data_IF_867878523385
#
_entry.id   IF_867878523385
#
_cell.length_a   1.000
_cell.length_b   1.000
_cell.length_c   1.000
_cell.angle_alpha   90.00
_cell.angle_beta   90.00
_cell.angle_gamma   90.00
#
_symmetry.space_group_name_H-M   'P 1'
#
loop_
_entity.id
_entity.type
_entity.pdbx_description
1 polymer ?
#
# COMPACT_ATOMS: atom_id res chain seq x y z
N UNK A 1 -1.88 -8.60 19.87
CA UNK A 1 -2.51 -9.23 18.87
C UNK A 1 -2.30 -8.29 17.66
N UNK A 2 -1.71 -8.16 16.52
CA UNK A 2 -1.58 -7.12 15.26
C UNK A 2 -3.09 -7.54 14.71
N UNK A 3 -3.87 -7.22 14.73
CA UNK A 3 -5.54 -8.39 14.38
C UNK A 3 -5.81 -7.38 12.84
N UNK A 4 -4.40 -7.62 11.42
CA UNK A 4 -4.77 -6.99 10.73
C UNK A 4 -5.29 -7.73 9.86
N UNK A 5 -6.09 -9.30 9.85
CA UNK A 5 -6.33 -9.86 9.41
C UNK A 5 -5.26 -11.30 8.86
N UNK A 6 -4.25 -10.60 8.88
CA UNK A 6 -2.91 -11.84 8.51
C UNK A 6 -2.99 -13.02 9.67
N UNK A 7 -3.40 -14.06 9.58
CA UNK A 7 -2.80 -15.44 10.27
C UNK A 7 -1.10 -14.91 9.99
N UNK A 8 -0.58 -14.94 11.22
CA UNK A 8 0.78 -14.85 11.08
C UNK A 8 1.44 -16.51 11.79
N UNK A 9 1.62 -17.44 10.39
CA UNK A 9 1.67 -18.67 10.52
C UNK A 9 2.95 -18.94 11.07
N UNK A 10 3.88 -17.59 10.90
CA UNK A 10 5.60 -17.55 11.20
C UNK A 10 5.89 -16.21 12.04
N UNK A 11 6.82 -16.30 12.59
CA UNK A 11 7.49 -14.93 13.22
C UNK A 11 9.32 -15.26 12.96
N UNK A 12 9.56 -13.12 12.80
CA UNK A 12 11.02 -13.86 12.53
C UNK A 12 11.33 -12.67 13.14
N UNK A 13 13.04 -12.10 13.42
CA UNK A 13 13.91 -11.53 14.44
C UNK A 13 14.57 -11.12 13.26
N UNK A 14 14.44 -9.74 12.45
CA UNK A 14 15.62 -9.59 11.47
C UNK A 14 16.35 -8.42 12.32
N UNK A 15 17.43 -8.98 12.77
CA UNK A 15 18.64 -7.88 13.62
C UNK A 15 19.18 -6.57 13.49
N UNK A 16 19.36 -6.36 11.77
CA UNK A 16 19.73 -5.41 11.50
C UNK A 16 18.37 -4.46 10.93
N UNK A 17 17.32 -4.87 10.66
CA UNK A 17 16.38 -4.12 10.46
C UNK A 17 15.48 -3.53 11.39
N UNK A 18 15.29 -4.36 12.28
CA UNK A 18 14.90 -3.66 13.88
C UNK A 18 15.24 -2.90 14.53
N UNK A 19 16.82 -1.99 13.74
CA UNK A 19 17.18 -0.71 13.86
C UNK A 19 16.34 0.67 13.01
N UNK A 20 15.75 0.10 12.18
CA UNK A 20 15.20 1.11 11.71
C UNK A 20 13.40 1.95 12.12
N UNK A 21 13.80 3.46 12.73
CA UNK A 21 12.87 3.87 13.24
C UNK A 21 11.53 4.14 12.50
N UNK A 22 10.52 4.29 13.08
CA UNK A 22 9.07 4.76 12.79
C UNK A 22 8.94 6.27 11.88
N UNK A 23 8.39 6.18 10.88
CA UNK A 23 7.54 7.40 10.02
C UNK A 23 6.39 6.68 9.85
N UNK A 24 5.57 7.52 9.74
CA UNK A 24 4.19 7.24 9.55
C UNK A 24 4.34 7.72 7.60
N UNK A 25 5.48 8.02 7.13
CA UNK A 25 5.28 8.41 5.67
C UNK A 25 6.97 8.18 5.09
N UNK A 26 7.33 6.85 5.47
CA UNK A 26 8.60 5.61 5.58
C UNK A 26 9.09 6.23 3.98
N UNK A 27 10.02 6.43 4.71
CA UNK A 27 11.40 6.40 3.11
C UNK A 27 11.94 5.10 2.43
N UNK A 28 11.56 4.27 3.54
CA UNK A 28 12.58 2.67 3.13
C UNK A 28 10.89 1.65 3.90
N UNK A 29 10.89 0.52 2.90
CA UNK A 29 10.29 -0.12 2.81
C UNK A 29 10.80 -1.94 3.95
N UNK A 30 10.28 -2.68 4.86
CA UNK A 30 11.00 -3.63 4.74
C UNK A 30 9.81 -4.66 4.71
N UNK A 31 10.52 -6.28 4.37
CA UNK A 31 9.59 -7.09 3.79
C UNK A 31 10.25 -8.25 3.82
N UNK A 32 9.58 -9.58 4.30
CA UNK A 32 10.66 -10.93 4.39
C UNK A 32 10.67 -11.43 2.90
N UNK A 33 11.49 -11.92 2.42
CA UNK A 33 11.59 -11.99 1.08
C UNK A 33 12.40 -13.70 1.54
N UNK A 34 11.46 -14.73 0.85
CA UNK A 34 11.13 -16.45 1.09
C UNK A 34 12.28 -16.84 0.20
N UNK A 35 12.56 -15.88 -0.82
CA UNK A 35 13.67 -16.77 -1.98
C UNK A 35 14.96 -16.59 -1.07
N UNK A 36 15.35 -15.81 -0.74
CA UNK A 36 16.69 -15.41 0.39
C UNK A 36 16.82 -15.74 1.90
N UNK A 37 15.65 -15.77 2.40
CA UNK A 37 15.32 -16.50 4.09
C UNK A 37 15.54 -15.46 4.37
N UNK A 38 15.36 -14.10 4.06
CA UNK A 38 16.28 -12.62 4.62
C UNK A 38 14.97 -11.62 4.58
N UNK A 39 15.04 -10.58 5.68
CA UNK A 39 14.41 -9.49 5.71
C UNK A 39 15.31 -8.47 4.99
N UNK A 40 14.83 -7.99 3.85
CA UNK A 40 14.88 -6.76 2.73
C UNK A 40 14.85 -5.20 3.14
N UNK A 41 15.09 -4.41 2.99
CA UNK A 41 14.84 -2.84 3.01
C UNK A 41 15.01 -2.47 1.87
N UNK A 42 13.98 -1.86 1.01
CA UNK A 42 14.11 -1.36 -0.08
C UNK A 42 13.97 0.08 0.22
N UNK A 43 14.56 1.24 -0.96
CA UNK A 43 14.16 2.78 -0.67
C UNK A 43 13.04 2.70 -1.36
N UNK A 44 12.02 3.74 -1.25
CA UNK A 44 10.55 3.80 -1.66
C UNK A 44 11.24 5.40 -2.29
N UNK A 45 11.78 6.52 -2.15
CA UNK A 45 12.03 7.64 -2.24
C UNK A 45 13.72 7.18 -2.77
N UNK A 46 14.09 8.91 -3.32
CA UNK A 46 15.37 9.08 -3.39
C UNK A 46 15.93 9.25 -1.92
N UNK A 47 17.30 9.34 -1.51
CA UNK A 47 17.63 9.24 -0.13
C UNK A 47 18.67 9.84 -0.13
N UNK A 48 18.97 10.84 0.86
CA UNK A 48 20.11 12.05 0.66
C UNK A 48 21.43 11.38 1.71
N UNK A 49 22.41 12.04 1.81
CA UNK A 49 23.40 10.91 2.41
C UNK A 49 23.07 11.72 4.26
N UNK A 50 23.11 11.12 4.97
CA UNK A 50 22.57 11.40 6.21
C UNK A 50 21.15 11.57 6.46
N UNK A 51 20.49 11.39 5.95
CA UNK A 51 19.01 10.91 6.07
C UNK A 51 19.24 9.97 6.58
N UNK A 52 17.81 9.98 7.49
CA UNK A 52 17.67 8.95 8.63
C UNK A 52 16.54 7.19 7.72
N UNK A 53 16.83 6.19 7.69
CA UNK A 53 16.44 5.50 7.17
C UNK A 53 15.13 4.93 8.34
N UNK A 54 13.47 5.32 7.72
CA UNK A 54 12.37 4.92 8.49
C UNK A 54 11.75 3.83 7.87
N UNK A 55 11.00 3.27 8.67
CA UNK A 55 9.64 1.76 8.01
C UNK A 55 8.91 2.39 8.73
N UNK A 56 7.76 1.91 8.09
CA UNK A 56 6.00 1.57 8.75
C UNK A 56 6.16 0.75 9.99
N UNK A 57 5.92 1.30 11.46
CA UNK A 57 5.46 -0.46 11.96
C UNK A 57 3.59 -0.51 12.13
N UNK A 58 3.20 0.22 11.44
CA UNK A 58 1.15 0.12 11.19
C UNK A 58 1.38 0.65 9.80
N UNK A 59 0.20 0.06 9.36
CA UNK A 59 -0.67 0.37 8.43
C UNK A 59 -1.33 1.31 8.37
N UNK A 60 -0.69 2.66 7.84
CA UNK A 60 -1.16 4.11 8.97
C UNK A 60 -2.42 4.45 7.43
N UNK A 61 -2.21 4.20 6.08
CA UNK A 61 -2.31 5.36 4.77
C UNK A 61 -3.71 5.98 5.02
N UNK A 62 -5.01 5.43 5.77
CA UNK A 62 -6.24 6.09 6.31
C UNK A 62 -6.64 6.49 7.67
N UNK A 63 -5.41 6.31 8.50
CA UNK A 63 -5.53 6.95 9.91
C UNK A 63 -5.14 8.30 10.22
N UNK A 64 -5.54 8.70 11.04
CA UNK A 64 -5.66 9.87 11.68
C UNK A 64 -4.92 9.93 12.88
N UNK A 65 -3.88 11.10 13.11
CA UNK A 65 -2.90 11.21 14.21
C UNK A 65 -3.37 10.54 15.18
N UNK A 66 -4.53 10.61 16.13
CA UNK A 66 -5.06 9.88 17.43
C UNK A 66 -4.81 8.59 17.00
N UNK A 67 -5.33 7.98 15.95
CA UNK A 67 -5.44 6.87 15.85
C UNK A 67 -4.23 6.00 15.32
N UNK A 68 -2.85 6.43 15.01
CA UNK A 68 -2.01 6.25 14.18
C UNK A 68 -1.19 6.19 15.71
N UNK A 69 -1.24 7.74 16.63
CA UNK A 69 -0.95 7.45 17.98
C UNK A 69 -1.22 6.06 18.88
N UNK A 70 -2.45 5.68 19.17
CA UNK A 70 -3.02 5.20 19.79
C UNK A 70 -2.66 3.80 19.78
N UNK A 71 -2.19 3.23 18.03
CA UNK A 71 -1.53 2.20 17.68
C UNK A 71 -0.05 2.09 18.17
N UNK A 72 0.98 3.10 17.58
CA UNK A 72 2.14 3.23 18.08
C UNK A 72 2.35 3.09 19.50
N UNK A 73 1.60 2.87 20.47
CA UNK A 73 1.43 3.46 22.00
C UNK A 73 2.62 2.24 22.36
N UNK A 74 2.00 1.00 22.18
CA UNK A 74 2.40 -0.59 22.30
C UNK A 74 4.45 -0.51 22.28
N UNK A 75 4.75 0.57 21.65
CA UNK A 75 6.18 0.66 21.30
C UNK A 75 6.90 1.68 22.12
N UNK A 76 6.50 2.39 23.08
CA UNK A 76 6.73 3.31 24.13
C UNK A 76 7.52 4.59 23.82
N UNK A 77 7.28 4.90 22.54
CA UNK A 77 7.45 6.03 21.96
C UNK A 77 6.25 6.94 21.75
N UNK A 78 6.27 8.24 21.06
CA UNK A 78 5.49 9.01 20.36
C UNK A 78 5.90 9.84 19.06
N UNK A 79 5.46 9.21 17.86
CA UNK A 79 5.73 9.20 16.85
C UNK A 79 5.42 10.85 16.41
N UNK A 80 6.51 11.54 16.44
CA UNK A 80 7.12 13.14 15.79
C UNK A 80 7.96 13.49 14.38
N UNK A 81 7.27 12.14 13.72
CA UNK A 81 7.33 12.30 12.24
C UNK A 81 6.77 13.46 11.25
N UNK A 82 7.06 14.51 9.96
CA UNK A 82 6.37 14.85 9.40
C UNK A 82 4.73 15.14 9.18
N UNK A 83 4.31 13.37 9.18
CA UNK A 83 3.01 13.86 9.16
C UNK A 83 2.12 14.15 10.47
N UNK A 84 3.08 13.47 11.76
CA UNK A 84 2.69 13.53 13.49
C UNK A 84 2.57 15.13 14.06
N UNK A 85 3.52 16.08 13.19
CA UNK A 85 3.38 17.95 13.34
C UNK A 85 3.12 18.00 13.59
N UNK A 86 2.96 18.94 14.24
CA UNK A 86 1.38 19.76 15.60
C UNK A 86 1.32 20.80 14.37
N UNK A 87 -0.41 20.66 13.42
CA UNK A 87 -0.91 21.99 12.97
C UNK A 87 -0.62 21.24 11.62
N UNK A 88 -0.52 20.03 11.26
CA UNK A 88 -0.70 19.43 10.14
C UNK A 88 -2.04 19.21 9.69
N UNK A 89 -2.24 19.35 8.79
CA UNK A 89 -3.72 18.89 7.79
C UNK A 89 -3.66 17.41 7.68
N UNK A 90 -4.80 17.13 8.21
CA UNK A 90 -5.07 15.48 8.05
C UNK A 90 -6.58 15.47 6.94
N UNK A 91 -6.46 16.93 6.00
CA UNK A 91 -7.75 16.58 5.18
C UNK A 91 -7.13 15.26 3.99
N UNK A 92 -6.53 15.42 3.66
CA UNK A 92 -6.16 14.04 2.86
C UNK A 92 -6.32 12.22 2.97
N UNK A 93 -5.83 12.83 4.73
CA UNK A 93 -5.87 11.53 5.03
C UNK A 93 -6.99 10.94 5.47
N UNK A 94 -8.53 12.08 6.42
CA UNK A 94 -9.97 11.88 6.03
C UNK A 94 -10.47 11.62 4.82
N UNK A 95 -10.10 11.95 3.91
CA UNK A 95 -10.62 11.81 2.23
C UNK A 95 -9.94 10.35 1.69
N UNK A 96 -9.04 9.75 2.13
CA UNK A 96 -8.29 8.38 1.98
C UNK A 96 -9.09 7.46 2.67
N UNK A 97 -9.39 7.92 3.81
CA UNK A 97 -10.37 7.13 5.01
C UNK A 97 -11.83 6.73 4.70
N UNK A 98 -12.00 7.81 3.76
CA UNK A 98 -13.41 7.78 3.26
C UNK A 98 -13.59 7.05 2.00
N UNK A 99 -12.87 6.67 0.96
CA UNK A 99 -12.40 5.90 0.15
C UNK A 99 -12.18 5.04 0.31
N UNK A 100 -11.39 5.05 1.20
CA UNK A 100 -10.92 2.93 1.57
C UNK A 100 -12.57 2.43 2.43
N UNK A 101 -13.21 3.12 3.28
CA UNK A 101 -14.54 2.54 3.48
C UNK A 101 -15.34 2.27 2.42
N UNK A 102 -15.57 3.27 1.46
CA UNK A 102 -16.50 3.20 0.20
C UNK A 102 -16.10 2.25 -0.36
N UNK A 103 -14.51 1.93 -0.96
CA UNK A 103 -13.94 0.65 -1.82
C UNK A 103 -14.20 -0.59 -1.45
N UNK A 104 -14.09 -1.10 0.18
CA UNK A 104 -14.49 -1.97 1.04
C UNK A 104 -15.66 -2.66 1.05
N UNK A 105 -16.90 -1.55 0.53
CA UNK A 105 -18.02 -1.99 0.08
C UNK A 105 -18.16 -2.44 -1.10
N UNK A 106 -17.40 -2.16 -2.18
CA UNK A 106 -17.58 -2.33 -3.27
C UNK A 106 -16.70 -3.70 -3.69
N UNK A 107 -15.69 -3.88 -3.11
CA UNK A 107 -14.83 -5.44 -2.77
C UNK A 107 -15.57 -6.56 -2.27
N UNK A 108 -16.14 -5.93 -1.35
CA UNK A 108 -16.99 -7.64 -1.02
C UNK A 108 -18.25 -7.54 -1.85
N UNK A 109 -18.59 -7.11 -2.30
CA UNK A 109 -19.77 -7.37 -3.38
C UNK A 109 -18.71 -7.69 -4.76
N UNK A 110 -17.59 -7.53 -4.80
CA UNK A 110 -17.20 -8.38 -6.04
C UNK A 110 -16.90 -9.49 -5.61
N UNK A 111 -16.26 -9.80 -4.32
CA UNK A 111 -16.09 -11.15 -3.86
C UNK A 111 -17.26 -11.86 -3.90
N UNK A 112 -18.54 -11.61 -3.43
CA UNK A 112 -19.45 -12.14 -3.61
C UNK A 112 -19.97 -12.46 -4.68
N UNK A 113 -18.99 -12.49 -5.42
CA UNK A 113 -20.07 -12.69 -6.95
C UNK A 113 -21.19 -11.81 -7.58
N UNK A 114 -21.21 -10.41 -6.86
CA UNK A 114 -22.28 -10.05 -7.14
C UNK A 114 -22.91 -9.71 -8.40
N UNK A 115 -23.64 -10.21 -9.39
CA UNK A 115 -23.95 -9.90 -10.72
C UNK A 115 -24.67 -8.36 -11.46
N UNK A 116 -24.65 -7.62 -10.38
CA UNK A 116 -25.21 -6.50 -10.23
C UNK A 116 -24.52 -5.53 -10.16
N UNK A 117 -23.15 -5.82 -10.28
CA UNK A 117 -22.08 -4.42 -10.20
C UNK A 117 -22.27 -3.40 -11.52
N UNK A 118 -23.25 -2.40 -11.94
CA UNK A 118 -23.25 -2.05 -13.37
C UNK A 118 -22.14 -1.50 -13.79
N UNK A 119 -21.81 -1.17 -15.23
CA UNK A 119 -20.48 -0.39 -15.33
C UNK A 119 -20.87 1.21 -14.90
N UNK A 120 -21.61 1.46 -14.54
CA UNK A 120 -21.43 2.89 -14.38
C UNK A 120 -21.06 3.33 -12.99
N UNK A 121 -21.18 2.35 -12.01
CA UNK A 121 -20.26 1.46 -10.39
C UNK A 121 -19.24 1.28 -10.85
N UNK A 122 -18.90 0.78 -11.56
CA UNK A 122 -17.22 0.18 -11.87
C UNK A 122 -16.77 1.28 -12.21
N UNK A 123 -17.40 2.35 -13.16
CA UNK A 123 -16.58 3.18 -13.50
C UNK A 123 -16.29 4.21 -12.37
N UNK A 124 -17.28 4.71 -11.44
CA UNK A 124 -17.24 5.57 -10.38
C UNK A 124 -16.03 4.52 -9.37
N UNK A 125 -15.70 3.24 -9.23
CA UNK A 125 -14.64 2.95 -8.77
C UNK A 125 -13.74 2.90 -9.27
N UNK A 126 -13.30 3.07 -10.54
CA UNK A 126 -12.25 3.08 -10.92
C UNK A 126 -11.44 4.66 -10.89
N UNK A 127 -12.19 5.45 -10.67
CA UNK A 127 -12.13 6.89 -10.18
C UNK A 127 -12.08 7.35 -8.61
N UNK A 128 -12.80 6.42 -7.85
CA UNK A 128 -12.50 6.57 -6.69
C UNK A 128 -10.87 5.64 -6.13
N UNK A 129 -10.17 4.68 -7.16
CA UNK A 129 -9.71 4.58 -7.09
C UNK A 129 -7.99 5.21 -7.13
N UNK A 130 -8.62 6.10 -8.29
CA UNK A 130 -7.39 7.07 -8.76
C UNK A 130 -7.28 7.90 -8.21
N UNK A 131 -8.48 9.13 -7.22
CA UNK A 131 -8.07 9.79 -6.51
C UNK A 131 -7.68 8.99 -5.01
N UNK A 132 -7.62 8.17 -4.69
CA UNK A 132 -6.88 7.53 -3.54
C UNK A 132 -5.18 7.24 -4.07
N UNK A 133 -5.06 6.74 -4.93
CA UNK A 133 -3.91 6.62 -5.44
C UNK A 133 -2.89 8.15 -5.06
N UNK A 134 -3.83 9.26 -5.89
CA UNK A 134 -2.88 10.64 -6.19
C UNK A 134 -3.19 10.76 -4.87
N UNK A 135 -4.44 10.99 -3.46
CA UNK A 135 -4.21 11.58 -2.18
C UNK A 135 -3.04 10.57 -2.16
N UNK A 136 -2.70 9.36 -1.72
CA UNK A 136 -1.53 8.62 -1.10
C UNK A 136 -0.07 8.91 -1.27
N UNK A 137 -0.28 9.27 -2.81
CA UNK A 137 1.03 9.33 -3.48
C UNK A 137 1.41 11.29 -2.86
N UNK A 138 0.36 12.20 -2.70
CA UNK A 138 0.38 13.40 -2.27
C UNK A 138 1.28 13.37 -0.63
N UNK A 139 0.09 12.70 0.17
CA UNK A 139 0.90 12.47 1.55
C UNK A 139 2.58 11.83 1.70
N UNK A 140 2.58 10.70 0.81
CA UNK A 140 4.11 10.66 0.86
C UNK A 140 4.19 8.94 0.90
N UNK A 141 3.11 8.55 0.83
CA UNK A 141 2.40 7.07 1.06
C UNK A 141 2.71 5.93 -0.35
N UNK A 142 4.15 5.66 -0.53
CA UNK A 142 4.84 5.40 -1.80
C UNK A 142 4.78 3.76 -1.44
N UNK A 143 4.06 2.90 -0.26
CA UNK A 143 4.52 1.70 -0.48
C UNK A 143 3.76 0.77 -0.77
N UNK A 144 4.15 -1.02 -0.85
CA UNK A 144 3.28 -1.72 -1.74
C UNK A 144 1.74 -1.39 -1.68
N UNK A 145 1.31 -0.90 -0.55
CA UNK A 145 -0.32 -0.29 -0.44
C UNK A 145 -0.83 0.68 -1.72
N UNK A 146 0.08 1.46 -2.27
CA UNK A 146 -0.17 2.40 -3.35
C UNK A 146 -0.42 1.38 -4.69
N UNK A 147 0.93 0.42 -4.62
CA UNK A 147 0.73 -0.92 -5.72
C UNK A 147 -0.94 -1.37 -5.79
N UNK A 148 -1.23 -1.77 -4.57
CA UNK A 148 -2.94 -2.45 -4.55
C UNK A 148 -3.92 -1.65 -5.33
N UNK A 149 -3.52 -0.26 -4.73
CA UNK A 149 -4.81 0.56 -5.47
C UNK A 149 -5.07 0.90 -6.63
N UNK A 150 -3.22 0.48 -7.56
CA UNK A 150 -3.19 0.77 -9.02
C UNK A 150 -3.87 -0.57 -9.37
N UNK A 151 -3.74 -1.89 -9.03
CA UNK A 151 -4.40 -3.20 -9.11
C UNK A 151 -5.52 -3.27 -9.16
N UNK A 152 -6.23 -2.86 -8.66
CA UNK A 152 -7.53 -2.56 -7.99
C UNK A 152 -7.84 -1.96 -9.04
N UNK A 153 -7.55 -0.72 -9.50
CA UNK A 153 -8.14 0.08 -10.80
C UNK A 153 -8.09 -0.69 -12.06
N UNK A 154 -7.00 -1.29 -12.53
CA UNK A 154 -6.59 -1.86 -12.93
C UNK A 154 -7.51 -3.43 -13.70
N UNK A 155 -8.07 -3.81 -12.33
CA UNK A 155 -8.87 -5.05 -12.74
C UNK A 155 -10.19 -4.17 -13.00
N UNK A 156 -10.16 -3.15 -12.71
CA UNK A 156 -12.15 -2.52 -12.13
C UNK A 156 -12.01 -2.26 -14.19
N UNK A 157 -10.93 -1.35 -14.37
CA UNK A 157 -10.86 -1.53 -15.97
C UNK A 157 -10.87 -2.48 -16.71
N UNK A 158 -10.66 -3.35 -16.49
CA UNK A 158 -10.55 -4.60 -17.31
C UNK A 158 -11.60 -5.60 -17.12
N UNK A 159 -12.74 -5.03 -16.42
CA UNK A 159 -14.18 -5.58 -16.31
C UNK A 159 -15.06 -4.53 -17.19
N UNK A 160 -14.57 -3.56 -17.53
CA UNK A 160 -15.51 -2.77 -18.30
C UNK A 160 -14.70 -2.12 -19.89
N UNK A 161 -13.50 -3.03 -19.84
CA UNK A 161 -13.05 -2.70 -21.13
C UNK A 161 -12.44 -2.30 -21.58
N UNK A 162 -11.91 -1.43 -20.88
CA UNK A 162 -10.52 -0.16 -21.09
C UNK A 162 -9.34 -0.56 -20.68
N UNK A 163 -8.63 -1.68 -21.69
CA UNK A 163 -7.80 -2.34 -22.05
C UNK A 163 -6.69 -1.83 -21.73
N UNK A 164 -6.44 -0.44 -22.06
CA UNK A 164 -5.09 0.21 -22.42
C UNK A 164 -4.95 0.95 -20.90
N UNK A 165 -5.75 1.56 -20.59
CA UNK A 165 -5.53 2.06 -19.06
C UNK A 165 -5.35 1.23 -18.19
N UNK A 166 -6.05 0.17 -17.37
CA UNK A 166 -5.55 -0.99 -17.22
C UNK A 166 -4.91 -1.86 -17.33
N UNK A 167 -3.54 -1.84 -18.79
CA UNK A 167 -2.35 -2.18 -18.60
C UNK A 167 -1.22 -1.16 -18.60
N UNK A 168 -1.72 0.11 -18.31
CA UNK A 168 -0.96 1.20 -17.95
C UNK A 168 -1.12 1.25 -16.29
N UNK A 169 -2.03 1.20 -15.87
CA UNK A 169 -2.31 1.09 -14.05
C UNK A 169 -1.47 -0.33 -13.51
N UNK A 170 -1.53 -1.67 -14.39
CA UNK A 170 -0.59 -2.77 -13.84
C UNK A 170 0.22 -2.37 -13.81
N UNK A 171 1.18 -1.79 -14.68
CA UNK A 171 2.45 -1.12 -15.03
C UNK A 171 3.04 -0.42 -13.89
N UNK A 172 1.73 0.41 -13.83
CA UNK A 172 2.38 2.00 -12.77
C UNK A 172 2.16 0.87 -11.08
N UNK A 173 1.49 -0.25 -10.98
CA UNK A 173 1.35 -0.84 -9.99
C UNK A 173 2.61 -1.90 -9.59
N UNK A 174 2.77 -2.27 -10.54
CA UNK A 174 4.55 -2.84 -10.54
C UNK A 174 5.45 -2.25 -10.47
N UNK A 175 5.86 -1.07 -10.71
CA UNK A 175 6.74 -0.58 -10.71
C UNK A 175 6.98 -0.25 -9.24
N UNK A 176 5.75 -0.02 -8.67
CA UNK A 176 5.88 0.62 -6.95
C UNK A 176 6.06 -0.88 -6.03
N UNK A 177 5.58 -1.89 -6.72
CA UNK A 177 5.78 -3.19 -6.04
C UNK A 177 7.22 -3.58 -5.71
N UNK A 178 7.71 -3.30 -7.38
CA UNK A 178 9.64 -3.41 -7.32
C UNK A 178 10.03 -2.55 -6.15
N UNK A 179 9.97 -1.67 -6.28
CA UNK A 179 10.43 -0.66 -5.50
C UNK A 179 9.88 -0.78 -3.93
N UNK A 180 9.44 -1.58 -3.60
CA UNK A 180 8.67 -2.02 -2.67
C UNK A 180 9.60 -3.22 -2.39
N UNK A 181 9.59 -4.63 -2.42
CA UNK A 181 9.74 -5.72 -2.19
C UNK A 181 11.27 -6.14 -2.91
N UNK A 182 11.25 -5.12 -4.10
CA UNK A 182 12.81 -5.97 -4.82
C UNK A 182 12.46 -6.93 -5.80
N UNK A 183 12.89 -6.47 -7.02
CA UNK A 183 12.90 -7.81 -8.00
C UNK A 183 13.00 -9.49 -7.97
N UNK A 184 14.16 -9.60 -6.71
CA UNK A 184 14.25 -10.77 -6.61
C UNK A 184 13.11 -10.96 -5.43
N UNK A 185 12.20 -10.42 -5.06
CA UNK A 185 11.29 -11.54 -4.28
C UNK A 185 10.31 -12.02 -4.55
N UNK A 186 9.79 -13.53 -4.36
CA UNK A 186 8.56 -14.03 -5.17
C UNK A 186 7.28 -12.78 -5.00
N UNK A 187 7.44 -12.29 -4.55
CA UNK A 187 6.21 -11.45 -4.65
C UNK A 187 5.88 -11.06 -5.91
N UNK A 188 6.70 -9.95 -6.81
CA UNK A 188 7.05 -9.12 -7.30
C UNK A 188 7.11 -10.18 -8.86
N UNK A 189 7.67 -11.50 -8.69
CA UNK A 189 8.10 -12.88 -9.66
C UNK A 189 6.42 -13.15 -10.12
N UNK A 190 5.32 -13.12 -8.82
CA UNK A 190 4.18 -13.69 -9.02
C UNK A 190 3.32 -12.53 -9.87
N UNK A 191 3.32 -11.58 -9.37
CA UNK A 191 2.56 -10.42 -10.66
C UNK A 191 2.81 -10.49 -11.03
N UNK A 192 4.28 -10.41 -11.60
CA UNK A 192 4.68 -10.33 -13.03
C UNK A 192 4.32 -11.39 -14.04
N UNK A 193 4.24 -12.59 -13.17
CA UNK A 193 3.78 -14.17 -14.11
C UNK A 193 2.12 -13.61 -14.59
N UNK A 194 1.54 -13.24 -13.23
CA UNK A 194 -0.09 -13.27 -13.35
C UNK A 194 -0.68 -12.38 -14.64
N UNK A 195 0.62 -10.56 -14.92
CA UNK A 195 0.04 -9.86 -15.20
C UNK A 195 0.95 -10.28 -17.20
N UNK A 196 1.19 -11.11 -17.04
CA UNK A 196 1.90 -11.75 -18.08
C UNK A 196 0.39 -13.23 -19.17
N UNK A 197 -0.61 -12.91 -18.27
CA UNK A 197 -1.93 -14.09 -18.77
C UNK A 197 -2.95 -12.94 -19.93
N UNK A 198 -1.86 -12.73 -20.78
CA UNK A 198 -2.84 -12.52 -22.31
C UNK A 198 -2.71 -13.69 -23.27
N UNK A 199 -2.17 -14.82 -22.59
CA UNK A 199 -2.12 -16.43 -23.76
C UNK A 199 -2.81 -16.82 -22.76
N UNK A 200 -4.00 -17.03 -21.84
CA UNK A 200 -4.53 -18.38 -21.90
C UNK A 200 -6.42 -18.24 -21.60
#
# INVERSE_FOLDING_TARGET
>A
MLDDGITLDSAGVGLTASRLNHSCVPNVYTAYNSASGCMTVQALKPIAAGDELCTAYINGAGKLRSERHAQLSMWGFTCTCIACADGRDESRRREIKTLMTKLEGVKTQMLEGDANLSVARIEQTVGDLLDQATLMSDEGLLGPDLADVCFGAARCCMLIGRREEAGDLQSSGFGILLRGYGIDNPICIATLQAGNLDEA
#
